data_IF_865474312448
#
_entry.id   IF_865474312448
#
_cell.length_a   1.000
_cell.length_b   1.000
_cell.length_c   1.000
_cell.angle_alpha   90.00
_cell.angle_beta   90.00
_cell.angle_gamma   90.00
#
_symmetry.space_group_name_H-M   'P 1'
#
loop_
_entity.id
_entity.type
_entity.pdbx_description
1 polymer ?
#
# COMPACT_ATOMS: atom_id res chain seq x y z
N UNK A 1 22.05 7.87 8.89
CA UNK A 1 21.70 6.76 8.91
C UNK A 1 22.29 5.20 8.98
N UNK A 2 23.37 4.91 8.27
CA UNK A 2 24.31 4.40 8.99
C UNK A 2 25.30 4.29 9.63
N UNK A 3 25.80 5.13 9.86
CA UNK A 3 26.59 5.61 10.70
C UNK A 3 26.11 5.66 12.60
N UNK A 4 24.49 5.73 12.43
CA UNK A 4 24.05 5.52 13.65
C UNK A 4 23.59 4.41 13.89
N UNK A 5 23.46 3.23 13.14
CA UNK A 5 23.40 1.90 12.97
C UNK A 5 24.98 1.51 13.74
N UNK A 6 25.97 1.49 12.97
CA UNK A 6 27.22 1.28 13.49
C UNK A 6 27.35 1.50 14.90
N UNK A 7 27.15 3.03 15.34
CA UNK A 7 27.65 3.18 16.62
C UNK A 7 26.59 2.59 17.65
N UNK A 8 25.37 1.70 17.76
CA UNK A 8 24.60 1.32 17.94
C UNK A 8 23.99 2.46 18.89
N UNK A 9 23.33 3.37 17.96
CA UNK A 9 22.50 4.38 18.61
C UNK A 9 21.10 4.36 17.59
N UNK A 10 20.89 3.69 17.04
CA UNK A 10 19.59 3.01 16.43
C UNK A 10 19.77 1.58 16.26
N UNK A 11 18.15 0.87 16.03
CA UNK A 11 17.80 -0.46 15.84
C UNK A 11 16.96 -0.12 14.48
N UNK A 12 17.03 -1.09 14.05
CA UNK A 12 16.19 -1.69 12.56
C UNK A 12 14.71 -2.10 13.02
N UNK A 13 13.45 -1.53 13.39
CA UNK A 13 12.09 -2.09 13.68
C UNK A 13 11.83 -2.60 12.20
N UNK A 14 11.87 -2.30 11.32
CA UNK A 14 11.18 -2.67 10.21
C UNK A 14 12.26 -2.38 9.00
N UNK A 15 12.18 -3.13 7.77
CA UNK A 15 12.86 -3.39 6.32
C UNK A 15 11.87 -2.43 5.32
N UNK A 16 10.65 -2.46 5.60
CA UNK A 16 9.98 -2.32 4.50
C UNK A 16 8.72 -1.18 5.09
N UNK A 17 8.16 -0.04 5.14
CA UNK A 17 9.35 0.68 4.89
C UNK A 17 10.19 0.97 5.73
N UNK A 18 11.74 1.26 5.38
CA UNK A 18 12.45 1.41 6.42
C UNK A 18 12.53 2.22 6.88
N UNK A 19 12.47 1.49 8.83
CA UNK A 19 12.15 2.28 9.92
C UNK A 19 13.25 1.79 11.05
N UNK A 20 14.05 2.87 11.70
CA UNK A 20 14.75 2.34 12.71
C UNK A 20 14.21 3.07 14.44
N UNK A 21 14.54 2.59 15.29
CA UNK A 21 14.08 3.28 16.23
C UNK A 21 15.55 3.80 16.89
N UNK A 22 15.27 5.46 17.67
CA UNK A 22 16.48 5.57 17.78
C UNK A 22 16.39 5.29 19.52
N UNK A 23 17.79 5.12 19.68
CA UNK A 23 18.14 4.55 21.42
C UNK A 23 18.32 5.43 22.15
N UNK A 24 18.24 6.99 21.89
CA UNK A 24 18.75 8.04 22.65
C UNK A 24 17.33 9.19 22.61
N UNK A 25 16.87 10.03 23.69
CA UNK A 25 15.92 10.99 23.88
C UNK A 25 16.57 11.83 23.16
N UNK A 26 15.79 12.48 21.91
CA UNK A 26 15.71 13.04 20.82
C UNK A 26 14.99 14.54 21.16
N UNK A 27 14.79 15.69 21.19
CA UNK A 27 14.06 16.65 21.05
C UNK A 27 12.77 16.17 20.49
N UNK A 28 11.32 16.83 21.02
CA UNK A 28 10.42 16.55 21.18
C UNK A 28 9.66 17.65 19.85
N UNK A 29 10.07 18.31 18.70
CA UNK A 29 10.13 18.24 17.70
C UNK A 29 8.96 17.59 16.77
N UNK A 30 7.82 17.78 17.05
CA UNK A 30 6.35 17.18 16.25
C UNK A 30 6.56 17.92 15.53
N UNK A 31 6.78 17.62 13.88
CA UNK A 31 6.04 18.71 12.93
C UNK A 31 4.88 18.02 12.65
N UNK A 32 3.74 18.90 12.20
CA UNK A 32 2.90 18.50 11.99
C UNK A 32 2.43 17.89 10.18
N UNK A 33 1.71 16.76 10.71
CA UNK A 33 1.64 15.93 9.33
C UNK A 33 -0.38 15.74 9.24
N UNK A 34 -0.76 15.73 7.92
CA UNK A 34 -1.80 15.73 7.59
C UNK A 34 -1.76 14.27 7.10
N UNK A 35 -3.22 13.67 7.45
CA UNK A 35 -2.92 11.90 6.47
C UNK A 35 -4.36 11.91 5.78
N UNK A 36 -4.01 11.62 5.10
CA UNK A 36 -5.28 11.30 3.80
C UNK A 36 -5.33 9.83 3.98
N UNK A 37 -6.29 9.31 3.93
CA UNK A 37 -7.05 7.78 3.59
C UNK A 37 -8.55 8.24 2.76
N UNK A 38 -8.00 7.32 1.54
CA UNK A 38 -9.11 6.58 0.57
C UNK A 38 -9.60 5.10 1.06
N UNK A 39 -10.89 5.20 1.18
CA UNK A 39 -11.45 4.02 1.98
C UNK A 39 -12.17 3.18 1.28
N UNK A 40 -11.70 2.25 -0.02
CA UNK A 40 -12.67 2.02 -1.03
C UNK A 40 -12.76 0.70 -0.68
N UNK A 41 -13.51 -0.02 -1.19
CA UNK A 41 -13.93 -1.92 -0.55
C UNK A 41 -12.77 -3.00 -1.31
N UNK A 42 -12.31 -2.66 -2.35
CA UNK A 42 -10.97 -3.59 -2.89
C UNK A 42 -9.71 -2.81 -2.61
N UNK A 43 -9.55 -1.82 -2.85
CA UNK A 43 -8.43 -0.76 -2.14
C UNK A 43 -8.50 0.59 -1.39
N UNK A 44 -7.28 0.60 -0.42
CA UNK A 44 -7.54 1.74 0.61
C UNK A 44 -6.27 2.55 0.06
N UNK A 45 -6.64 3.54 -0.35
CA UNK A 45 -5.06 4.48 -0.09
C UNK A 45 -4.55 5.16 0.80
N UNK A 46 -4.05 5.57 1.56
CA UNK A 46 -3.44 6.00 2.40
C UNK A 46 -1.91 6.79 1.89
N UNK A 47 -1.93 8.04 2.31
CA UNK A 47 -1.28 9.40 2.29
C UNK A 47 -0.81 10.23 3.70
N UNK A 48 0.49 10.53 3.65
CA UNK A 48 0.50 11.18 4.76
C UNK A 48 1.88 12.50 3.98
N UNK A 49 1.62 13.63 4.27
CA UNK A 49 1.99 14.73 3.68
C UNK A 49 2.40 15.76 5.01
N UNK A 50 3.11 16.60 4.32
CA UNK A 50 3.34 17.87 5.39
C UNK A 50 3.24 19.26 4.41
N UNK A 51 3.27 20.18 4.55
CA UNK A 51 2.77 21.02 3.50
C UNK A 51 3.81 21.84 2.72
N UNK A 52 4.85 20.88 2.43
CA UNK A 52 6.10 21.02 1.42
C UNK A 52 6.01 20.11 1.10
N UNK A 53 5.95 18.49 1.88
CA UNK A 53 6.56 17.20 0.41
C UNK A 53 5.56 16.24 0.97
N UNK A 54 5.01 15.29 0.59
CA UNK A 54 5.03 13.35 1.03
C UNK A 54 5.72 13.12 1.96
N UNK A 55 5.36 12.37 2.81
CA UNK A 55 6.12 11.60 3.87
C UNK A 55 6.38 10.24 3.55
N UNK A 56 5.09 9.83 3.25
CA UNK A 56 4.63 8.43 2.70
C UNK A 56 3.53 8.44 1.85
N UNK A 57 3.42 7.27 1.20
CA UNK A 57 2.45 7.08 0.08
C UNK A 57 2.01 5.79 0.26
N UNK A 58 0.99 4.62 0.48
CA UNK A 58 0.45 3.91 0.13
C UNK A 58 -1.05 3.15 -0.82
N UNK A 59 -1.06 2.34 -1.55
CA UNK A 59 -2.66 1.48 -1.98
C UNK A 59 -1.82 0.28 -1.71
N UNK A 60 -3.40 0.15 -0.73
CA UNK A 60 -3.65 -1.22 0.49
C UNK A 60 -4.50 -1.93 -0.20
N UNK A 61 -4.13 -3.16 -1.13
CA UNK A 61 -5.18 -3.78 -1.81
C UNK A 61 -5.85 -5.19 -0.87
N UNK A 62 -6.96 -5.12 -0.53
CA UNK A 62 -7.67 -5.75 0.45
C UNK A 62 -8.08 -6.94 -0.36
N UNK A 63 -8.71 -7.50 0.62
CA UNK A 63 -9.36 -9.40 0.48
C UNK A 63 -10.17 -9.37 -0.84
N UNK A 64 -10.20 -9.68 -1.62
CA UNK A 64 -11.12 -9.93 -2.84
C UNK A 64 -12.24 -10.85 -2.72
N UNK A 65 -11.96 -11.79 -1.83
CA UNK A 65 -12.83 -13.29 -1.39
C UNK A 65 -13.81 -13.11 -0.32
N UNK A 66 -13.63 -11.88 -0.01
CA UNK A 66 -14.90 -11.63 1.12
C UNK A 66 -16.14 -11.65 0.81
N UNK A 67 -16.22 -10.94 -1.12
CA UNK A 67 -17.59 -10.60 -1.48
C UNK A 67 -18.63 -11.65 -1.46
N UNK A 68 -17.99 -12.84 -1.79
CA UNK A 68 -18.69 -14.04 -2.01
C UNK A 68 -18.91 -14.98 -0.64
N UNK A 69 -18.16 -14.45 0.93
CA UNK A 69 -18.78 -14.80 2.04
C UNK A 69 -20.01 -13.74 2.53
N UNK A 70 -20.16 -12.63 1.93
CA UNK A 70 -21.07 -11.48 2.86
C UNK A 70 -22.10 -11.44 1.78
N UNK A 71 -22.76 -12.21 0.83
CA UNK A 71 -23.82 -12.12 0.55
C UNK A 71 -24.88 -12.21 1.30
N UNK A 72 -24.86 -12.73 2.83
CA UNK A 72 -25.84 -12.49 3.66
C UNK A 72 -25.58 -11.57 4.66
N UNK A 73 -24.58 -10.55 4.45
CA UNK A 73 -24.14 -9.55 5.41
C UNK A 73 -24.48 -8.11 4.82
N UNK A 74 -25.15 -7.95 3.90
CA UNK A 74 -25.45 -6.74 3.46
C UNK A 74 -26.15 -5.53 3.61
N UNK A 75 -27.21 -5.92 4.67
CA UNK A 75 -27.83 -5.02 5.10
C UNK A 75 -26.84 -4.50 6.57
N UNK A 76 -26.53 -5.43 6.87
CA UNK A 76 -26.13 -4.65 8.13
C UNK A 76 -24.50 -3.68 8.23
N UNK A 77 -24.16 -3.54 6.59
CA UNK A 77 -23.13 -3.08 6.09
C UNK A 77 -23.38 -1.62 6.51
N UNK A 78 -24.17 -0.95 6.36
CA UNK A 78 -24.51 0.52 5.90
C UNK A 78 -24.42 0.94 7.65
N UNK A 79 -25.07 0.75 8.86
CA UNK A 79 -25.12 0.27 9.95
C UNK A 79 -23.64 0.47 10.25
N UNK A 80 -22.90 -0.68 10.22
CA UNK A 80 -21.31 -0.84 10.31
C UNK A 80 -20.67 0.13 9.71
N UNK A 81 -20.65 0.47 8.65
CA UNK A 81 -19.75 1.85 8.30
C UNK A 81 -19.78 3.08 9.00
N UNK A 82 -21.50 3.74 9.36
CA UNK A 82 -21.88 4.63 9.98
C UNK A 82 -20.84 4.44 11.39
N UNK A 83 -21.23 3.17 12.19
CA UNK A 83 -20.55 2.82 13.62
C UNK A 83 -19.08 2.92 13.30
N UNK A 84 -18.57 2.74 12.46
CA UNK A 84 -16.76 2.46 12.21
C UNK A 84 -15.91 4.15 12.34
N UNK A 85 -17.27 5.09 11.35
CA UNK A 85 -16.75 6.26 11.17
C UNK A 85 -17.22 7.09 12.32
N UNK A 86 -17.95 6.77 12.91
CA UNK A 86 -18.51 7.71 14.82
C UNK A 86 -17.20 7.28 15.53
N UNK A 87 -17.00 5.61 15.65
CA UNK A 87 -15.76 5.30 16.50
C UNK A 87 -14.42 5.75 15.93
N UNK A 88 -14.43 6.41 14.28
CA UNK A 88 -13.09 7.08 14.03
C UNK A 88 -12.75 8.31 14.70
N UNK A 89 -14.15 9.48 14.21
CA UNK A 89 -14.55 10.52 14.89
C UNK A 89 -14.42 11.14 16.29
N UNK A 90 -15.01 9.96 17.42
CA UNK A 90 -14.91 9.84 18.63
C UNK A 90 -13.30 9.34 19.47
N UNK A 91 -12.38 8.99 17.93
CA UNK A 91 -10.79 8.49 18.90
C UNK A 91 -9.78 9.38 18.17
N UNK A 92 -10.40 10.12 16.90
CA UNK A 92 -9.80 11.42 15.99
C UNK A 92 -10.71 12.71 16.33
N UNK A 93 -10.21 13.46 17.47
CA UNK A 93 -10.91 14.87 17.16
C UNK A 93 -10.94 15.41 16.02
N UNK A 94 -9.58 15.22 15.32
CA UNK A 94 -8.90 16.28 14.63
C UNK A 94 -9.38 15.85 12.74
N UNK A 95 -10.26 14.85 13.19
CA UNK A 95 -10.74 13.46 11.70
C UNK A 95 -11.67 14.42 10.62
N UNK A 96 -11.52 14.94 9.63
CA UNK A 96 -12.54 15.59 8.73
C UNK A 96 -13.51 14.18 7.52
N UNK A 97 -14.21 14.29 7.16
CA UNK A 97 -14.61 13.45 6.13
C UNK A 97 -14.61 14.71 5.03
N UNK A 98 -14.80 13.65 3.77
CA UNK A 98 -14.83 14.65 2.92
C UNK A 98 -15.19 13.65 1.58
N UNK A 99 -16.16 13.96 1.06
CA UNK A 99 -16.89 13.30 -0.45
C UNK A 99 -15.82 13.14 -1.85
N UNK A 100 -16.09 12.17 -2.83
CA UNK A 100 -15.38 11.58 -3.70
C UNK A 100 -15.36 12.99 -4.71
N UNK A 101 -16.42 13.71 -4.94
CA UNK A 101 -17.09 14.94 -5.77
C UNK A 101 -15.93 16.43 -5.03
N UNK A 102 -15.29 16.69 -3.91
CA UNK A 102 -14.80 17.33 -3.79
C UNK A 102 -13.35 17.02 -4.17
N UNK A 103 -12.74 15.86 -3.34
CA UNK A 103 -11.60 15.33 -4.12
C UNK A 103 -11.77 15.34 -6.07
N UNK A 104 -12.02 15.03 -6.38
CA UNK A 104 -12.38 15.01 -7.72
C UNK A 104 -12.31 16.76 -8.28
N UNK A 105 -12.81 17.37 -7.62
CA UNK A 105 -12.72 19.15 -8.40
C UNK A 105 -11.63 19.40 -7.51
N UNK A 106 -10.92 19.03 -6.72
CA UNK A 106 -9.45 19.01 -6.28
C UNK A 106 -8.37 19.10 -7.17
N UNK A 107 -8.42 17.80 -7.75
CA UNK A 107 -7.40 16.97 -8.65
C UNK A 107 -7.64 17.97 -10.26
N UNK A 108 -8.78 18.13 -10.08
CA UNK A 108 -9.00 18.72 -11.66
C UNK A 108 -8.41 20.25 -11.61
N UNK A 109 -8.58 21.07 -10.68
CA UNK A 109 -7.91 22.35 -10.50
C UNK A 109 -6.82 22.03 -10.46
N UNK A 110 -5.99 21.26 -9.45
CA UNK A 110 -4.83 21.45 -9.71
C UNK A 110 -4.24 20.44 -11.41
N UNK A 111 -4.52 20.01 -12.39
CA UNK A 111 -4.26 19.12 -13.16
C UNK A 111 -3.78 18.15 -13.27
N UNK A 112 -4.31 17.45 -11.91
CA UNK A 112 -3.75 16.17 -11.49
C UNK A 112 -4.33 14.44 -11.97
N UNK A 113 -3.27 13.86 -12.32
CA UNK A 113 -4.03 12.53 -13.12
C UNK A 113 -4.73 11.90 -12.19
N UNK A 114 -5.84 10.99 -12.59
CA UNK A 114 -6.51 10.37 -11.93
C UNK A 114 -5.91 9.28 -11.67
N UNK A 115 -5.30 8.95 -10.39
CA UNK A 115 -4.35 7.37 -10.29
C UNK A 115 -5.19 7.87 -8.08
N UNK A 116 -5.03 6.62 -7.13
CA UNK A 116 -5.22 7.00 -6.21
C UNK A 116 -4.49 7.10 -5.87
N UNK A 117 -2.69 6.96 -5.45
CA UNK A 117 -2.49 7.75 -4.66
C UNK A 117 -2.71 9.43 -5.04
N UNK A 118 -2.90 9.64 -6.27
CA UNK A 118 -3.18 11.40 -6.10
C UNK A 118 -4.36 11.95 -5.40
N UNK A 119 -5.47 10.53 -5.36
CA UNK A 119 -7.21 11.30 -4.88
C UNK A 119 -6.32 11.19 -3.64
N UNK A 120 -5.86 10.48 -2.94
CA UNK A 120 -5.48 10.30 -1.48
C UNK A 120 -4.85 11.70 -0.73
N UNK A 121 -3.97 12.17 -1.61
CA UNK A 121 -2.71 13.40 -1.50
C UNK A 121 -3.67 14.65 -1.80
N UNK A 122 -4.99 14.73 -2.33
CA UNK A 122 -5.88 15.55 -2.61
C UNK A 122 -6.57 15.94 -1.16
N UNK A 123 -7.23 14.15 -0.48
CA UNK A 123 -7.95 14.36 0.74
C UNK A 123 -7.11 14.72 2.01
N UNK A 124 -5.40 14.37 1.99
CA UNK A 124 -4.93 15.16 3.41
C UNK A 124 -4.57 16.69 3.13
N UNK A 125 -5.06 16.90 2.04
CA UNK A 125 -5.39 18.44 1.76
C UNK A 125 -4.27 19.14 1.11
N UNK A 126 -3.30 18.78 0.92
CA UNK A 126 -1.56 18.67 0.11
C UNK A 126 -1.38 18.59 -1.04
N UNK A 127 -2.49 18.81 -1.68
CA UNK A 127 -2.19 18.13 -3.35
C UNK A 127 -1.20 18.77 -4.10
N UNK A 128 -0.56 19.49 -3.81
CA UNK A 128 1.08 19.99 -4.52
C UNK A 128 2.02 19.48 -4.07
N UNK A 129 2.06 18.79 -2.71
CA UNK A 129 3.31 18.34 -1.54
C UNK A 129 3.81 17.64 -3.30
N UNK A 130 5.44 17.72 -2.89
CA UNK A 130 6.51 17.39 -3.56
C UNK A 130 6.09 15.78 -3.42
N UNK A 131 6.70 15.36 -4.48
CA UNK A 131 5.93 13.86 -4.67
C UNK A 131 7.65 12.99 -3.99
N UNK A 132 7.10 11.53 -3.59
CA UNK A 132 8.23 10.39 -2.99
C UNK A 132 9.12 9.95 -4.36
N UNK A 133 8.04 10.52 -5.47
CA UNK A 133 8.44 9.42 -6.77
C UNK A 133 8.68 8.17 -6.34
N UNK A 134 7.54 7.01 -5.29
CA UNK A 134 7.44 5.59 -5.21
C UNK A 134 6.56 5.63 -4.42
N UNK A 135 5.51 4.59 -4.48
CA UNK A 135 4.77 4.34 -3.19
C UNK A 135 4.94 3.10 -3.11
N UNK A 136 4.46 2.86 -1.76
CA UNK A 136 4.06 1.25 -1.26
C UNK A 136 2.79 0.56 -1.92
N UNK A 137 3.18 -0.56 -2.68
CA UNK A 137 2.15 -0.98 -2.54
C UNK A 137 1.73 -2.31 -1.89
N UNK A 138 0.82 -2.47 -0.74
CA UNK A 138 0.28 -3.09 0.22
C UNK A 138 -0.57 -4.02 -0.30
N UNK A 139 0.06 -5.60 0.03
CA UNK A 139 -1.25 -6.32 -0.38
C UNK A 139 -1.45 -7.31 0.83
N UNK A 140 -2.59 -7.44 1.45
CA UNK A 140 -3.48 -7.86 2.27
C UNK A 140 -3.12 -9.58 2.27
N UNK A 141 -2.77 -10.44 2.98
CA UNK A 141 -2.94 -12.06 3.02
C UNK A 141 -3.47 -12.61 4.16
N UNK A 142 -4.06 -13.54 4.21
CA UNK A 142 -4.63 -14.69 4.93
C UNK A 142 -3.99 -15.45 5.47
N UNK A 143 -3.89 -15.13 6.73
CA UNK A 143 -3.09 -15.98 7.68
C UNK A 143 -2.84 -17.52 7.80
N UNK A 144 -3.62 -17.91 7.13
CA UNK A 144 -3.67 -19.65 7.29
C UNK A 144 -3.73 -20.39 5.73
N UNK A 145 -2.89 -19.15 5.11
CA UNK A 145 -2.24 -19.05 3.37
C UNK A 145 -0.48 -19.51 3.76
N UNK A 146 0.16 -19.57 5.13
CA UNK A 146 1.48 -19.35 5.36
C UNK A 146 1.71 -20.70 4.74
N UNK A 147 0.94 -21.68 4.66
CA UNK A 147 1.60 -22.91 4.65
C UNK A 147 1.78 -23.18 2.95
N UNK A 148 2.92 -23.79 2.57
CA UNK A 148 3.73 -23.67 1.35
C UNK A 148 2.55 -24.64 0.75
N UNK A 149 2.04 -25.41 0.90
CA UNK A 149 1.20 -27.06 -0.04
C UNK A 149 -0.57 -26.63 1.13
N UNK A 150 -1.33 -26.75 0.18
CA UNK A 150 -2.71 -26.78 0.58
C UNK A 150 -2.96 -28.39 0.71
N UNK A 151 -3.85 -28.25 1.72
CA UNK A 151 -4.24 -29.81 1.85
C UNK A 151 -4.79 -30.40 0.72
N UNK A 152 -4.46 -32.19 0.70
CA UNK A 152 -4.74 -32.41 -0.82
C UNK A 152 -6.19 -33.42 -0.48
N UNK A 153 -7.22 -33.47 -1.87
CA UNK A 153 -8.19 -34.49 -1.32
C UNK A 153 -7.54 -35.23 -2.07
N UNK A 154 -8.37 -36.97 -1.42
CA UNK A 154 -7.58 -38.03 -1.74
C UNK A 154 -9.14 -38.77 -2.70
N UNK A 155 -8.56 -39.37 -3.05
CA UNK A 155 -10.10 -40.34 -4.28
C UNK A 155 -10.89 -40.66 -3.00
N UNK A 156 -12.20 -40.65 -3.33
CA UNK A 156 -13.09 -40.65 -2.28
C UNK A 156 -13.48 -39.28 -1.33
N UNK A 157 -13.28 -37.72 -1.45
CA UNK A 157 -13.43 -37.10 -0.60
C UNK A 157 -12.64 -36.29 0.26
N UNK A 158 -11.97 -37.34 1.33
CA UNK A 158 -11.37 -37.79 2.24
C UNK A 158 -9.99 -36.42 2.12
N UNK A 159 -10.42 -35.63 2.82
CA UNK A 159 -8.97 -34.46 3.29
C UNK A 159 -8.39 -34.93 4.10
N UNK A 160 -6.63 -35.63 3.33
CA UNK A 160 -5.59 -35.95 4.02
C UNK A 160 -5.29 -34.14 4.55
N UNK A 161 -4.94 -34.01 6.05
CA UNK A 161 -4.37 -33.07 6.76
C UNK A 161 -2.92 -32.72 6.17
N UNK A 162 -2.41 -31.54 5.49
CA UNK A 162 -1.35 -31.05 5.46
C UNK A 162 -0.47 -31.54 6.03
N UNK A 163 0.63 -32.13 5.63
CA UNK A 163 1.81 -32.61 6.32
C UNK A 163 3.40 -32.06 6.01
N UNK A 164 2.80 -30.58 5.15
CA UNK A 164 3.94 -30.28 4.80
C UNK A 164 4.88 -29.33 5.87
N UNK A 165 6.03 -29.33 6.07
CA UNK A 165 6.77 -28.82 6.70
C UNK A 165 6.76 -27.21 6.62
N UNK A 166 6.50 -26.84 7.59
CA UNK A 166 6.11 -25.11 7.36
C UNK A 166 6.84 -24.25 7.12
N UNK A 167 8.38 -24.66 7.48
CA UNK A 167 9.42 -23.88 6.74
C UNK A 167 10.83 -24.77 6.31
N UNK A 168 11.26 -24.37 4.70
CA UNK A 168 12.12 -25.09 4.22
C UNK A 168 13.23 -24.33 3.65
N UNK A 169 13.93 -24.78 4.17
CA UNK A 169 15.24 -24.77 3.81
C UNK A 169 15.85 -23.31 4.23
N UNK A 170 14.69 -23.17 5.53
CA UNK A 170 14.55 -21.72 6.56
C UNK A 170 13.30 -20.41 5.86
N UNK A 171 13.01 -20.72 4.76
CA UNK A 171 12.27 -20.30 4.02
C UNK A 171 10.78 -20.62 4.40
N UNK A 172 9.50 -19.34 3.90
CA UNK A 172 8.23 -20.04 4.33
C UNK A 172 7.60 -19.13 3.07
N UNK A 173 6.29 -19.31 3.34
CA UNK A 173 4.91 -19.18 2.23
C UNK A 173 5.32 -17.73 2.26
N UNK A 174 5.44 -17.04 1.42
CA UNK A 174 5.21 -15.19 1.01
C UNK A 174 6.52 -14.29 1.74
N UNK A 175 7.56 -14.95 2.40
CA UNK A 175 8.63 -14.65 2.52
C UNK A 175 9.18 -13.55 1.60
N UNK A 176 9.56 -12.24 1.74
CA UNK A 176 10.34 -11.55 1.00
C UNK A 176 11.60 -11.71 0.59
N UNK A 177 12.29 -12.15 -0.70
CA UNK A 177 13.50 -12.53 -0.82
C UNK A 177 14.20 -11.59 -2.27
N UNK A 178 15.56 -11.51 -2.13
CA UNK A 178 15.90 -11.13 -3.14
C UNK A 178 16.90 -11.85 -4.08
N UNK A 179 16.85 -11.71 -5.32
CA UNK A 179 17.10 -12.31 -6.32
C UNK A 179 18.00 -11.23 -7.64
N UNK A 180 18.95 -11.53 -8.21
CA UNK A 180 19.34 -10.75 -9.23
C UNK A 180 19.31 -8.87 -9.09
N UNK A 181 19.15 -8.40 -7.69
CA UNK A 181 19.52 -7.07 -7.08
C UNK A 181 17.76 -6.47 -7.12
N UNK A 182 16.43 -7.68 -7.51
CA UNK A 182 15.25 -7.28 -7.08
C UNK A 182 14.59 -8.01 -6.10
N UNK A 183 13.47 -7.44 -5.87
CA UNK A 183 12.62 -8.15 -4.98
C UNK A 183 11.61 -8.82 -4.99
N UNK A 184 11.20 -9.72 -4.24
CA UNK A 184 10.52 -10.93 -5.03
C UNK A 184 9.54 -11.72 -3.96
N UNK A 185 8.47 -12.14 -3.86
CA UNK A 185 7.89 -13.34 -2.65
C UNK A 185 7.63 -14.86 -3.06
N UNK A 186 8.28 -15.58 -2.27
CA UNK A 186 7.94 -16.82 -2.24
C UNK A 186 6.27 -17.78 -2.65
N UNK A 187 5.75 -18.03 -3.52
CA UNK A 187 4.73 -18.34 -3.48
C UNK A 187 4.39 -19.74 -3.94
N UNK A 188 5.54 -20.42 -3.88
CA UNK A 188 5.65 -22.05 -3.87
C UNK A 188 6.98 -22.50 -3.69
N UNK A 189 7.14 -23.95 -3.42
CA UNK A 189 8.41 -24.58 -3.18
C UNK A 189 8.65 -26.22 -3.71
N UNK A 190 9.52 -26.59 -3.97
CA UNK A 190 9.79 -27.78 -3.78
C UNK A 190 10.86 -28.21 -3.13
N UNK A 191 10.56 -30.00 -2.12
CA UNK A 191 11.12 -30.39 -1.61
C UNK A 191 12.61 -30.20 -1.66
N UNK A 192 12.82 -30.34 -3.07
CA UNK A 192 14.58 -30.16 -3.74
C UNK A 192 15.20 -29.07 -3.45
N UNK A 193 14.66 -27.68 -3.07
CA UNK A 193 14.94 -26.74 -2.58
C UNK A 193 14.65 -25.63 -4.03
N UNK A 194 13.78 -25.88 -4.75
CA UNK A 194 13.56 -25.00 -5.69
C UNK A 194 12.43 -24.05 -5.47
N UNK A 195 12.18 -22.70 -5.77
CA UNK A 195 11.34 -21.97 -5.03
C UNK A 195 10.67 -21.42 -6.52
N UNK A 196 9.12 -20.90 -6.21
CA UNK A 196 8.89 -20.24 -6.91
C UNK A 196 8.69 -19.21 -6.89
N UNK A 197 9.17 -17.57 -7.28
CA UNK A 197 8.86 -16.74 -6.85
C UNK A 197 8.24 -15.55 -7.67
N UNK A 198 8.07 -14.44 -7.00
CA UNK A 198 6.57 -13.85 -8.02
C UNK A 198 6.82 -12.41 -7.26
N UNK A 199 6.36 -10.95 -8.32
CA UNK A 199 5.67 -9.79 -7.80
C UNK A 199 4.81 -10.12 -6.86
N UNK A 200 4.09 -8.98 -6.52
CA UNK A 200 2.99 -8.80 -5.84
C UNK A 200 1.54 -9.18 -7.34
N UNK A 201 1.68 -8.80 -8.27
CA UNK A 201 1.63 -9.23 -10.05
C UNK A 201 1.18 -10.57 -9.99
N UNK A 202 1.47 -10.97 -9.22
CA UNK A 202 1.59 -12.65 -9.47
C UNK A 202 2.52 -13.35 -10.88
N UNK A 203 3.15 -12.50 -11.22
CA UNK A 203 3.96 -12.75 -12.25
C UNK A 203 5.20 -13.44 -11.77
N UNK A 204 5.37 -14.35 -12.58
CA UNK A 204 6.41 -15.03 -12.31
C UNK A 204 7.97 -14.81 -12.88
N UNK A 205 8.73 -14.62 -12.29
CA UNK A 205 9.98 -14.04 -12.72
C UNK A 205 10.93 -14.81 -13.24
N UNK A 206 10.73 -16.20 -13.60
CA UNK A 206 11.30 -17.27 -14.88
C UNK A 206 10.51 -18.06 -14.58
N UNK A 207 10.03 -18.89 -15.88
CA UNK A 207 9.24 -19.98 -16.55
C UNK A 207 9.32 -20.82 -15.25
N UNK A 208 10.95 -20.89 -14.61
CA UNK A 208 11.39 -22.48 -14.07
C UNK A 208 11.43 -21.69 -12.94
N UNK A 209 11.23 -22.55 -11.96
CA UNK A 209 11.52 -22.51 -10.35
C UNK A 209 12.97 -22.59 -9.90
N UNK A 210 13.15 -21.29 -9.58
CA UNK A 210 14.83 -20.52 -8.61
C UNK A 210 15.27 -21.66 -7.56
N UNK A 211 16.68 -21.96 -7.64
CA UNK A 211 17.45 -22.86 -6.38
C UNK A 211 17.21 -21.75 -5.39
N UNK A 212 17.23 -22.34 -3.98
CA UNK A 212 17.58 -21.60 -2.88
C UNK A 212 18.72 -20.93 -2.80
N UNK A 213 20.00 -21.58 -3.25
CA UNK A 213 21.42 -20.85 -3.45
C UNK A 213 21.57 -19.46 -3.89
N UNK A 214 20.50 -19.23 -4.58
CA UNK A 214 20.30 -18.01 -5.44
C UNK A 214 19.55 -17.12 -5.13
N UNK A 215 18.78 -17.07 -4.27
CA UNK A 215 17.78 -15.76 -3.38
C UNK A 215 18.47 -15.92 -1.89
N UNK A 216 18.02 -14.79 -1.14
CA UNK A 216 18.31 -14.20 -0.02
C UNK A 216 17.34 -13.73 0.67
N UNK A 217 17.04 -14.03 1.75
CA UNK A 217 16.14 -13.82 2.28
C UNK A 217 15.90 -12.29 2.93
N UNK A 218 14.92 -11.61 2.88
CA UNK A 218 15.12 -10.02 2.77
C UNK A 218 14.23 -9.69 3.69
N UNK A 219 13.27 -10.47 4.12
CA UNK A 219 11.91 -9.90 5.54
C UNK A 219 11.28 -11.12 4.83
N UNK A 220 11.11 -11.44 6.37
CA UNK A 220 10.24 -13.07 6.63
C UNK A 220 8.28 -11.85 6.62
N UNK A 221 7.70 -13.13 5.72
CA UNK A 221 6.23 -12.94 5.81
C UNK A 221 5.75 -11.87 6.87
N UNK A 222 4.90 -11.19 6.93
CA UNK A 222 4.02 -10.54 7.58
C UNK A 222 2.71 -10.54 7.39
N UNK A 223 1.37 -9.75 7.61
CA UNK A 223 0.01 -9.78 7.51
C UNK A 223 0.07 -9.14 5.67
N UNK A 224 0.76 -8.26 5.83
CA UNK A 224 0.94 -7.33 4.21
C UNK A 224 2.17 -7.67 3.51
N UNK A 225 2.16 -8.31 2.55
CA UNK A 225 3.15 -7.83 1.82
C UNK A 225 3.40 -6.73 0.84
N UNK A 226 4.93 -5.75 1.39
CA UNK A 226 4.67 -4.48 0.55
C UNK A 226 5.95 -4.37 -0.53
N UNK A 227 5.47 -4.03 -1.81
CA UNK A 227 6.46 -3.46 -2.84
C UNK A 227 6.57 -2.17 -3.02
N UNK A 228 7.60 -1.98 -3.13
CA UNK A 228 7.97 -0.29 -3.81
C UNK A 228 7.80 -0.15 -5.39
N UNK A 229 6.88 0.53 -5.69
CA UNK A 229 6.67 0.76 -7.04
C UNK A 229 6.95 2.44 -7.29
N UNK A 230 7.66 3.03 -8.75
CA UNK A 230 7.63 4.11 -8.77
C UNK A 230 6.66 4.82 -9.21
N UNK A 231 5.82 6.23 -8.58
CA UNK A 231 4.80 7.04 -9.21
C UNK A 231 5.47 7.26 -10.44
N UNK A 232 4.42 7.52 -11.42
CA UNK A 232 4.55 8.61 -12.36
C UNK A 232 4.61 9.82 -12.47
N UNK A 233 5.84 10.23 -12.37
CA UNK A 233 5.89 11.46 -12.34
C UNK A 233 5.53 12.09 -13.44
N UNK A 234 4.30 12.38 -13.45
CA UNK A 234 3.81 13.69 -14.71
C UNK A 234 4.82 14.54 -14.52
N UNK A 235 5.53 15.57 -15.14
CA UNK A 235 5.79 16.40 -15.56
C UNK A 235 4.86 17.50 -15.88
N UNK A 236 4.43 18.00 -14.73
CA UNK A 236 3.64 18.99 -14.99
C UNK A 236 3.91 20.30 -15.76
N UNK A 237 3.41 19.54 -17.13
CA UNK A 237 3.85 21.07 -17.84
C UNK A 237 3.02 22.21 -17.14
N UNK A 238 4.18 23.23 -16.80
CA UNK A 238 3.60 24.27 -16.38
C UNK A 238 3.52 25.20 -17.80
N UNK A 239 2.35 24.65 -18.22
CA UNK A 239 2.03 25.74 -19.33
C UNK A 239 1.87 27.15 -19.13
N UNK A 240 2.39 27.78 -19.72
CA UNK A 240 2.65 29.60 -19.28
C UNK A 240 0.73 29.89 -19.39
N UNK A 241 0.49 30.35 -18.21
CA UNK A 241 -0.57 30.72 -17.49
C UNK A 241 -1.36 30.94 -19.12
N UNK A 242 -2.60 30.48 -19.38
CA UNK A 242 -3.82 31.38 -20.48
C UNK A 242 -3.92 32.40 -19.81
N UNK A 243 -3.42 33.39 -20.66
CA UNK A 243 -3.81 34.86 -20.41
C UNK A 243 -5.31 34.74 -20.60
N UNK A 244 -6.41 35.43 -19.72
CA UNK A 244 -8.10 35.55 -19.76
C UNK A 244 -7.94 35.86 -21.26
N UNK A 245 -9.13 35.29 -21.55
CA UNK A 245 -9.17 35.58 -22.98
C UNK A 245 -10.33 36.96 -22.50
N UNK A 246 -9.31 37.84 -23.45
CA UNK A 246 -9.79 39.33 -23.69
C UNK A 246 -11.07 39.64 -24.18
N UNK A 247 -11.97 40.23 -23.62
CA UNK A 247 -13.34 40.57 -23.51
C UNK A 247 -13.78 40.34 -24.45
N UNK A 248 -15.20 39.81 -24.69
CA UNK A 248 -16.27 40.33 -25.38
C UNK A 248 -16.90 40.38 -24.49
N UNK A 249 -17.69 42.16 -24.95
CA UNK A 249 -18.21 42.58 -24.07
C UNK A 249 -20.16 41.90 -24.15
N UNK A 250 -20.54 41.84 -23.05
CA UNK A 250 -21.97 41.49 -22.62
C UNK A 250 -22.43 42.91 -22.54
N UNK A 251 -23.48 43.47 -23.49
CA UNK A 251 -24.15 44.26 -23.61
C UNK A 251 -25.32 44.34 -22.32
N UNK A 252 -25.36 44.92 -21.28
CA UNK A 252 -26.60 45.44 -20.48
C UNK A 252 -27.65 45.39 -21.19
N UNK A 253 -28.61 44.35 -21.29
CA UNK A 253 -30.56 44.05 -21.58
C UNK A 253 -30.87 44.41 -20.34
N UNK A 254 -31.98 45.22 -19.73
CA UNK A 254 -32.54 45.71 -18.57
C UNK A 254 -34.08 45.08 -19.25
N UNK A 255 -34.40 44.12 -18.63
CA UNK A 255 -35.93 44.27 -18.03
C UNK A 255 -36.46 43.04 -16.91
#
# INVERSE_FOLDING_TARGET
>A
MKRMLKNGQAKVIKRCPFTIHLLYNTTNYIQPVHLGIDAGSRNTGVCATTEKKELYCADVELRKDIEGLLSTHRENWEQEEIEKQDTIKRKYPDVFMTYGYITKNTRIKNNLPKEHYVDVRCISRNPLAKLLGYYYLQKKILRHNRQIHKSNILKGGIRKRNQAEYLVKGYRLFDKVSYNGNSYFIFGWRKSGFFDIRNLNVEKVNKVSINCKKIKLAEKAKRYLIEIRKQVVWEYAISPAISPPKGSGFLAGLL
#
